data_IF_126920095068
#
_entry.id   IF_126920095068
#
_cell.length_a   1.000
_cell.length_b   1.000
_cell.length_c   1.000
_cell.angle_alpha   90.00
_cell.angle_beta   90.00
_cell.angle_gamma   90.00
#
_symmetry.space_group_name_H-M   'P 1'
#
loop_
_entity.id
_entity.type
_entity.pdbx_description
1 polymer ?
#
# COMPACT_ATOMS: atom_id res chain seq x y z
N UNK A 1 42.24 20.68 -59.71
CA UNK A 1 41.82 19.17 -59.82
C UNK A 1 41.99 18.87 -58.35
N UNK A 2 41.14 18.21 -58.01
CA UNK A 2 40.62 17.08 -56.61
C UNK A 2 40.56 17.62 -55.75
N UNK A 3 39.14 17.34 -54.88
CA UNK A 3 38.99 17.93 -53.29
C UNK A 3 39.02 17.12 -52.05
N UNK A 4 39.04 17.82 -51.37
CA UNK A 4 39.07 16.85 -49.38
C UNK A 4 38.54 17.52 -48.79
N UNK A 5 36.96 16.63 -49.20
CA UNK A 5 35.93 16.77 -48.44
C UNK A 5 36.12 16.39 -46.83
N UNK A 6 35.76 17.38 -46.01
CA UNK A 6 35.74 17.06 -44.23
C UNK A 6 34.54 17.63 -44.10
N UNK A 7 33.52 16.87 -43.80
CA UNK A 7 32.31 17.11 -42.67
C UNK A 7 32.61 16.90 -41.61
N UNK A 8 32.07 18.37 -40.71
CA UNK A 8 32.53 18.47 -38.79
C UNK A 8 31.16 17.73 -38.78
N UNK A 9 30.55 16.79 -38.52
CA UNK A 9 29.78 16.40 -37.89
C UNK A 9 29.45 17.37 -36.77
N UNK A 10 28.17 18.27 -36.91
CA UNK A 10 27.54 18.68 -35.66
C UNK A 10 26.47 17.93 -34.83
N UNK A 11 27.18 17.65 -33.18
CA UNK A 11 26.78 16.68 -32.55
C UNK A 11 26.06 17.82 -31.62
N UNK A 12 24.74 17.72 -31.74
CA UNK A 12 23.31 18.13 -30.98
C UNK A 12 23.22 17.31 -29.87
N UNK A 13 23.62 17.78 -28.80
CA UNK A 13 23.05 17.64 -27.32
C UNK A 13 21.62 17.58 -27.23
N UNK A 14 20.99 16.42 -27.46
CA UNK A 14 19.94 16.26 -26.81
C UNK A 14 19.39 16.53 -25.30
N UNK A 15 19.49 17.43 -24.80
CA UNK A 15 19.09 17.30 -23.15
C UNK A 15 17.46 16.88 -23.17
N UNK A 16 17.25 16.03 -22.66
CA UNK A 16 15.82 15.34 -22.49
C UNK A 16 15.60 15.89 -20.96
N UNK A 17 14.25 16.91 -21.24
CA UNK A 17 13.73 17.45 -19.57
C UNK A 17 12.59 16.27 -19.07
N UNK A 18 13.42 15.34 -18.13
CA UNK A 18 12.81 14.26 -17.28
C UNK A 18 12.00 15.58 -16.43
N UNK A 19 10.45 15.26 -16.35
CA UNK A 19 9.42 15.93 -15.95
C UNK A 19 9.38 14.28 -14.62
N UNK A 20 9.90 14.94 -13.52
CA UNK A 20 9.87 14.31 -12.10
C UNK A 20 8.23 14.95 -11.79
N UNK A 21 7.59 13.71 -11.84
CA UNK A 21 5.91 13.42 -10.98
C UNK A 21 6.17 13.65 -10.35
N UNK A 22 5.91 14.64 -9.50
CA UNK A 22 6.43 15.28 -7.92
C UNK A 22 4.42 14.66 -7.32
N UNK A 23 4.54 13.44 -7.60
CA UNK A 23 3.42 12.84 -6.13
C UNK A 23 4.04 13.09 -5.16
N UNK A 24 2.98 13.52 -4.15
CA UNK A 24 2.95 13.89 -3.10
C UNK A 24 3.46 12.69 -2.52
N UNK A 25 4.46 12.78 -1.55
CA UNK A 25 4.70 11.71 -0.95
C UNK A 25 3.92 10.58 0.06
N UNK A 26 3.17 9.50 0.08
CA UNK A 26 2.30 8.89 0.51
C UNK A 26 2.70 9.15 2.23
N UNK A 27 1.67 9.79 2.73
CA UNK A 27 2.32 9.75 4.71
C UNK A 27 2.48 8.25 4.70
N UNK A 28 3.66 8.08 5.74
CA UNK A 28 4.19 6.59 6.21
C UNK A 28 2.53 6.14 6.77
N UNK A 29 2.76 4.80 6.97
CA UNK A 29 1.42 3.88 7.48
C UNK A 29 1.55 3.91 9.10
N UNK A 30 3.05 4.33 9.70
CA UNK A 30 2.87 4.56 11.17
C UNK A 30 1.98 5.13 11.75
N UNK A 31 2.17 7.16 10.45
CA UNK A 31 1.55 8.26 11.03
C UNK A 31 0.52 8.26 10.62
N UNK A 32 -0.49 7.39 9.50
CA UNK A 32 -1.66 7.16 9.10
C UNK A 32 -2.55 6.24 10.22
N UNK A 33 -1.71 5.37 11.15
CA UNK A 33 -2.52 4.42 12.23
C UNK A 33 -2.51 5.27 13.77
N UNK A 34 -0.99 5.96 13.75
CA UNK A 34 -1.21 7.30 14.86
C UNK A 34 -2.33 8.22 14.72
N UNK A 35 -2.17 8.50 14.02
CA UNK A 35 -3.30 10.05 13.82
C UNK A 35 -4.76 9.76 14.56
N UNK A 36 -4.77 8.45 13.40
CA UNK A 36 -6.34 7.99 14.00
C UNK A 36 -6.82 7.77 15.73
N UNK A 37 -5.64 7.02 16.10
CA UNK A 37 -5.75 6.68 17.28
C UNK A 37 -5.41 7.85 18.41
N UNK A 38 -5.26 8.79 17.96
CA UNK A 38 -5.06 10.08 18.91
C UNK A 38 -6.05 11.28 18.34
N UNK A 39 -6.51 11.02 17.66
CA UNK A 39 -7.47 12.11 16.83
C UNK A 39 -9.09 11.97 17.77
N UNK A 40 -9.67 13.04 17.92
CA UNK A 40 -10.78 13.27 18.64
C UNK A 40 -11.73 13.12 17.22
N UNK A 41 -12.32 11.99 17.33
CA UNK A 41 -13.52 11.82 15.94
C UNK A 41 -14.46 12.87 16.26
N UNK A 42 -14.72 14.09 15.43
CA UNK A 42 -16.23 14.85 15.41
C UNK A 42 -17.08 14.07 14.91
N UNK A 43 -17.45 13.25 14.26
CA UNK A 43 -18.33 12.62 13.52
C UNK A 43 -18.21 11.01 12.68
N UNK A 44 -19.25 10.24 13.25
CA UNK A 44 -19.20 8.63 12.56
C UNK A 44 -20.70 8.66 11.54
N UNK A 45 -20.10 8.08 10.19
CA UNK A 45 -21.42 7.59 9.60
C UNK A 45 -21.17 6.40 8.97
N UNK A 46 -21.91 5.43 9.40
CA UNK A 46 -21.98 3.98 8.43
C UNK A 46 -22.68 4.18 6.97
N UNK A 47 -21.39 4.00 6.27
CA UNK A 47 -21.58 3.68 4.90
C UNK A 47 -21.99 2.48 4.17
N UNK A 48 -23.24 2.81 3.60
CA UNK A 48 -23.99 1.08 3.09
C UNK A 48 -22.87 0.40 1.74
N UNK A 49 -21.61 -0.30 2.77
CA UNK A 49 -20.82 -0.59 1.99
C UNK A 49 -20.11 -2.03 2.60
N UNK A 50 -20.90 -3.66 1.60
CA UNK A 50 -20.80 -4.68 2.21
C UNK A 50 -19.58 -5.26 2.03
N UNK A 51 -18.51 -4.61 1.31
CA UNK A 51 -17.32 -5.53 0.73
C UNK A 51 -16.87 -4.30 -0.67
N UNK A 52 -15.17 -4.33 -0.58
CA UNK A 52 -14.58 -3.34 -0.78
C UNK A 52 -13.56 -4.31 -1.83
N UNK A 53 -13.24 -3.66 -2.92
CA UNK A 53 -12.43 -4.87 -3.72
C UNK A 53 -11.19 -3.68 -4.18
N UNK A 54 -9.92 -4.31 -4.05
CA UNK A 54 -8.80 -3.40 -4.74
C UNK A 54 -8.61 -4.01 -5.95
N UNK A 55 -8.67 -2.57 -7.03
CA UNK A 55 -8.63 -2.33 -8.55
C UNK A 55 -7.17 -1.94 -8.98
N UNK A 56 -6.17 -2.64 -10.00
CA UNK A 56 -5.09 -2.03 -10.16
C UNK A 56 -5.30 -1.66 -11.48
N UNK A 57 -5.39 -0.81 -12.41
CA UNK A 57 -5.30 -0.27 -13.75
C UNK A 57 -5.01 0.74 -13.83
N UNK A 58 -4.26 1.39 -15.08
CA UNK A 58 -3.00 1.59 -15.50
C UNK A 58 -2.48 2.42 -14.49
N UNK A 59 -1.19 1.66 -13.91
CA UNK A 59 -0.92 1.33 -12.61
C UNK A 59 -1.06 2.34 -11.43
N UNK A 60 -1.99 2.07 -11.29
CA UNK A 60 -2.69 3.18 -10.42
C UNK A 60 -3.93 2.22 -9.72
N UNK A 61 -3.45 2.29 -8.18
CA UNK A 61 -4.58 1.61 -7.61
C UNK A 61 -5.65 2.13 -7.10
N UNK A 62 -6.52 1.89 -6.85
CA UNK A 62 -7.96 2.02 -6.21
C UNK A 62 -9.17 1.25 -5.38
N UNK A 63 -9.94 1.55 -4.62
CA UNK A 63 -10.91 0.99 -3.98
C UNK A 63 -11.73 0.57 -4.09
N UNK A 64 -12.46 -0.16 -5.06
CA UNK A 64 -14.42 -0.53 -5.51
C UNK A 64 -15.13 -0.78 -4.57
N UNK A 65 -16.32 -0.83 -4.13
CA UNK A 65 -17.04 -1.57 -3.74
C UNK A 65 -17.82 -2.35 -4.29
N UNK A 66 -18.54 -3.48 -4.05
CA UNK A 66 -18.67 -4.39 -4.68
C UNK A 66 -20.09 -4.37 -5.46
N UNK A 67 -20.51 -3.12 -5.49
CA UNK A 67 -21.87 -3.12 -6.23
C UNK A 67 -21.33 -1.83 -7.32
N UNK A 68 -20.05 -1.12 -7.32
CA UNK A 68 -19.16 -0.43 -7.92
C UNK A 68 -19.54 0.98 -7.99
N UNK A 69 -20.64 1.12 -7.00
CA UNK A 69 -21.24 2.68 -6.43
C UNK A 69 -20.21 3.70 -5.77
N UNK A 70 -19.09 3.23 -5.07
CA UNK A 70 -18.00 3.47 -4.59
C UNK A 70 -16.57 3.23 -5.00
N UNK A 71 -15.94 4.31 -5.65
CA UNK A 71 -14.56 4.50 -4.93
C UNK A 71 -14.02 5.21 -4.16
N UNK A 72 -12.52 4.97 -4.03
CA UNK A 72 -12.09 4.96 -2.95
C UNK A 72 -10.43 5.15 -3.47
N UNK A 73 -10.16 6.46 -3.47
CA UNK A 73 -8.79 6.55 -3.80
C UNK A 73 -7.62 6.90 -2.62
N UNK A 74 -6.47 6.58 -2.49
CA UNK A 74 -5.60 6.82 -1.71
C UNK A 74 -5.00 5.58 -0.84
N UNK A 75 -4.76 5.83 0.47
CA UNK A 75 -3.99 4.32 0.42
C UNK A 75 -5.03 3.56 1.84
N UNK A 76 -4.88 2.69 1.24
CA UNK A 76 -5.89 1.36 2.41
C UNK A 76 -4.25 0.77 3.92
N UNK A 77 -5.02 0.92 5.22
CA UNK A 77 -4.25 0.81 6.04
C UNK A 77 -4.66 -0.41 6.88
N UNK A 78 -4.06 -1.62 6.75
CA UNK A 78 -4.47 -2.98 7.72
C UNK A 78 -4.19 -2.94 9.10
N UNK A 79 -5.21 -2.04 10.31
CA UNK A 79 -4.74 -0.84 11.02
C UNK A 79 -4.44 -2.14 12.28
N UNK A 80 -4.42 -3.83 12.34
CA UNK A 80 -3.41 -4.49 13.01
C UNK A 80 -2.48 -4.60 13.19
N UNK A 81 -1.78 -4.97 12.15
CA UNK A 81 -0.17 -4.93 11.86
C UNK A 81 0.14 -3.95 11.17
N UNK A 82 -0.55 -2.74 11.25
CA UNK A 82 -0.21 -1.28 10.80
C UNK A 82 0.92 -1.32 9.26
N UNK A 83 0.20 -2.13 8.15
CA UNK A 83 0.58 -2.00 6.91
C UNK A 83 -0.11 -1.56 5.84
N UNK A 84 0.36 -1.08 4.78
CA UNK A 84 -0.35 -0.35 3.77
C UNK A 84 -0.50 -1.46 2.95
N UNK A 85 -1.75 -1.76 2.31
CA UNK A 85 -2.04 -2.43 1.09
C UNK A 85 -1.53 -1.83 0.31
N UNK A 86 -0.84 -1.99 -0.65
CA UNK A 86 0.44 -1.70 -1.88
C UNK A 86 -0.13 -2.34 -3.38
N UNK A 87 -0.41 -4.11 -2.63
CA UNK A 87 0.24 -4.84 -3.91
C UNK A 87 -1.39 -5.64 -3.74
N UNK A 88 -1.63 -6.49 -4.57
CA UNK A 88 -2.92 -7.12 -4.81
C UNK A 88 -2.49 -8.63 -3.86
N UNK A 89 -1.46 -9.33 -3.95
CA UNK A 89 -0.64 -10.21 -3.09
C UNK A 89 -0.92 -10.25 -1.61
N UNK A 90 -0.83 -8.53 -1.32
CA UNK A 90 -0.79 -8.11 -0.10
C UNK A 90 -2.40 -8.53 0.32
N UNK A 91 -3.41 -7.98 -0.60
CA UNK A 91 -4.65 -8.33 0.08
C UNK A 91 -4.91 -9.88 0.69
N UNK A 92 -4.39 -11.10 -0.55
CA UNK A 92 -4.76 -12.62 0.09
C UNK A 92 -3.61 -12.56 1.34
N UNK A 93 -2.74 -11.53 1.75
CA UNK A 93 -2.25 -12.68 3.00
C UNK A 93 -3.33 -11.32 3.69
N UNK A 94 -3.42 -10.66 4.05
CA UNK A 94 -4.15 -9.61 4.89
C UNK A 94 -5.70 -10.41 5.17
N UNK A 95 -6.37 -10.88 4.21
CA UNK A 95 -7.51 -11.53 4.31
C UNK A 95 -7.30 -12.68 4.84
N UNK A 96 -6.51 -13.43 4.97
CA UNK A 96 -6.27 -14.84 5.14
C UNK A 96 -5.40 -15.27 6.28
N UNK A 97 -4.59 -14.35 6.84
CA UNK A 97 -4.17 -14.79 7.67
C UNK A 97 -3.92 -13.54 9.18
N UNK A 98 -4.08 -14.24 9.98
CA UNK A 98 -3.73 -13.32 11.12
C UNK A 98 -2.72 -13.78 11.86
N UNK A 99 -1.34 -12.73 11.84
CA UNK A 99 0.23 -12.98 12.33
C UNK A 99 -0.09 -12.90 13.93
N UNK A 100 -0.16 -13.66 14.52
CA UNK A 100 0.06 -13.05 16.34
C UNK A 100 0.98 -12.34 16.90
N UNK A 101 2.32 -12.90 16.24
CA UNK A 101 3.40 -12.35 16.66
C UNK A 101 3.83 -10.97 16.30
N UNK A 102 3.07 -10.33 15.17
CA UNK A 102 3.43 -8.61 14.92
C UNK A 102 2.00 -8.00 15.73
N UNK A 103 0.90 -8.83 16.13
CA UNK A 103 0.21 -8.36 16.94
C UNK A 103 0.32 -7.88 18.59
N UNK A 104 0.35 -6.81 19.24
CA UNK A 104 0.93 -6.88 20.46
C UNK A 104 -0.38 -7.87 21.50
N UNK A 105 -0.35 -8.69 21.04
CA UNK A 105 -1.23 -9.62 22.10
C UNK A 105 0.04 -10.79 22.56
N UNK A 106 -0.56 -10.97 24.32
CA UNK A 106 0.22 -11.96 24.92
C UNK A 106 -0.79 -13.38 24.62
N UNK A 107 -0.63 -14.27 24.29
CA UNK A 107 -1.46 -16.03 24.19
C UNK A 107 -1.76 -16.05 25.18
N UNK A 108 -0.69 -16.02 26.80
CA UNK A 108 -1.45 -16.11 27.61
C UNK A 108 -2.10 -15.41 28.55
N UNK A 109 -2.47 -14.19 28.09
CA UNK A 109 -3.44 -13.60 28.43
C UNK A 109 -4.92 -13.83 28.16
N UNK A 110 -5.07 -14.63 27.09
CA UNK A 110 -6.27 -15.39 26.62
C UNK A 110 -6.83 -17.02 27.74
N UNK A 111 -5.93 -17.50 28.26
CA UNK A 111 -6.05 -18.33 28.88
C UNK A 111 -5.80 -20.19 28.11
N UNK A 112 -5.14 -20.25 27.28
CA UNK A 112 -5.00 -21.50 26.05
C UNK A 112 -4.06 -22.42 26.98
N UNK A 113 -5.57 -23.23 26.50
CA UNK A 113 -5.13 -24.90 26.62
C UNK A 113 -4.06 -25.15 25.83
N UNK A 114 -3.07 -25.81 26.32
CA UNK A 114 -1.67 -26.16 25.55
C UNK A 114 -1.51 -27.28 25.61
N UNK A 115 -2.18 -27.52 24.48
CA UNK A 115 -2.06 -29.63 23.94
C UNK A 115 -0.86 -29.90 22.93
N UNK A 116 0.47 -31.19 23.37
CA UNK A 116 1.14 -31.43 22.94
C UNK A 116 2.65 -31.06 23.28
N UNK A 117 3.97 -31.60 22.64
CA UNK A 117 4.81 -31.41 23.23
C UNK A 117 6.06 -31.05 21.32
N UNK A 118 5.70 -30.93 20.55
CA UNK A 118 6.09 -30.19 19.56
C UNK A 118 7.24 -28.89 19.66
N UNK A 119 8.24 -28.99 19.33
CA UNK A 119 8.94 -27.91 18.96
C UNK A 119 8.51 -26.83 18.60
N UNK A 120 7.62 -25.56 18.90
CA UNK A 120 7.53 -24.30 17.86
C UNK A 120 8.01 -23.64 17.15
N UNK A 121 8.37 -23.85 15.71
CA UNK A 121 9.13 -23.24 14.85
C UNK A 121 8.13 -22.27 13.95
N UNK A 122 7.91 -21.19 14.68
CA UNK A 122 7.08 -20.12 14.05
C UNK A 122 8.62 -19.32 14.01
#
# INVERSE_FOLDING_TARGET
MRPRLLITILLSVLTGLAVADTHPASPSVSDAADWLSNANIEGLKALPIHGLSMVKAGGKIFFMSDNGRFAITGTMIEVWNRVAVTELDQVDQVANRIDLSKMKLKIDDLGPATVGSGSNRS
#
